data_IF_812097931651
#
_entry.id   IF_812097931651
#
_cell.length_a   1.000
_cell.length_b   1.000
_cell.length_c   1.000
_cell.angle_alpha   90.00
_cell.angle_beta   90.00
_cell.angle_gamma   90.00
#
_symmetry.space_group_name_H-M   'P 1'
#
loop_
_entity.id
_entity.type
_entity.pdbx_description
1 polymer ?
#
# COMPACT_ATOMS: atom_id res chain seq x y z
N UNK A 1 14.03 -23.77 -15.18
CA UNK A 1 14.25 -23.06 -14.35
C UNK A 1 12.78 -22.92 -13.42
N UNK A 2 12.94 -23.51 -12.24
CA UNK A 2 11.43 -23.83 -11.41
C UNK A 2 10.80 -22.43 -10.76
N UNK A 3 9.74 -23.00 -10.61
CA UNK A 3 8.77 -21.37 -10.44
C UNK A 3 8.27 -21.28 -8.80
N UNK A 4 8.98 -21.41 -8.19
CA UNK A 4 8.95 -21.95 -6.92
C UNK A 4 9.88 -21.11 -5.89
N UNK A 5 10.24 -19.68 -6.25
CA UNK A 5 10.49 -18.64 -5.39
C UNK A 5 9.70 -17.48 -5.01
N UNK A 6 8.35 -17.78 -5.04
CA UNK A 6 7.04 -16.47 -4.81
C UNK A 6 6.31 -16.87 -4.19
N UNK A 7 6.83 -16.71 -2.43
CA UNK A 7 6.02 -16.71 -1.34
C UNK A 7 6.43 -16.84 0.11
N UNK A 8 7.98 -15.90 0.28
CA UNK A 8 8.77 -16.21 1.54
C UNK A 8 8.08 -14.66 1.92
N UNK A 9 6.53 -14.89 2.19
CA UNK A 9 6.07 -13.69 2.78
C UNK A 9 6.40 -13.58 4.28
N UNK A 10 6.09 -11.78 4.50
CA UNK A 10 6.93 -11.42 6.08
C UNK A 10 6.50 -12.66 6.96
N UNK A 11 7.19 -13.06 7.98
CA UNK A 11 7.31 -13.59 9.45
C UNK A 11 8.27 -12.74 9.91
N UNK A 12 7.50 -11.49 10.54
CA UNK A 12 7.76 -11.28 11.54
C UNK A 12 7.36 -12.48 12.82
N UNK A 13 8.49 -12.93 13.70
CA UNK A 13 8.53 -13.95 14.64
C UNK A 13 7.88 -13.13 15.76
N UNK A 14 6.44 -13.17 16.24
CA UNK A 14 5.81 -12.69 17.23
C UNK A 14 6.10 -13.79 18.15
N UNK A 15 6.33 -13.64 19.40
CA UNK A 15 6.51 -14.78 20.48
C UNK A 15 5.98 -14.35 21.46
N UNK A 16 5.16 -15.01 22.41
CA UNK A 16 4.53 -14.77 23.65
C UNK A 16 5.93 -14.77 24.62
N UNK A 17 5.93 -13.53 25.82
CA UNK A 17 6.89 -13.72 26.72
C UNK A 17 7.06 -14.41 27.51
N UNK A 18 5.95 -15.37 27.96
CA UNK A 18 6.18 -16.14 29.16
C UNK A 18 5.46 -17.32 28.39
N UNK A 19 5.94 -18.36 27.77
CA UNK A 19 5.25 -19.75 27.27
C UNK A 19 4.78 -20.93 28.69
N UNK A 20 5.20 -20.80 29.87
CA UNK A 20 4.94 -21.08 31.55
C UNK A 20 3.80 -20.44 31.48
N UNK A 21 3.39 -19.46 31.62
CA UNK A 21 2.28 -18.78 31.65
C UNK A 21 0.98 -18.76 30.41
N UNK A 22 -0.33 -19.76 30.77
CA UNK A 22 -0.86 -19.11 29.55
C UNK A 22 -1.60 -17.72 29.42
N UNK A 23 -1.93 -17.53 27.79
CA UNK A 23 -2.53 -15.99 27.55
C UNK A 23 -3.60 -15.89 28.11
N UNK A 24 -4.18 -14.28 27.85
CA UNK A 24 -5.56 -14.39 28.06
C UNK A 24 -6.31 -15.03 26.94
N UNK A 25 -7.24 -15.72 27.44
CA UNK A 25 -7.94 -16.59 26.16
C UNK A 25 -7.10 -18.04 25.32
N UNK A 26 -6.19 -18.49 26.09
CA UNK A 26 -5.20 -19.71 26.01
C UNK A 26 -4.28 -19.41 24.94
N UNK A 27 -3.77 -20.90 24.40
CA UNK A 27 -2.70 -20.81 23.16
C UNK A 27 -3.99 -21.45 21.95
N UNK A 28 -3.55 -20.90 21.23
CA UNK A 28 -3.89 -21.06 20.26
C UNK A 28 -2.96 -21.22 18.70
N UNK A 29 -3.17 -22.22 17.67
CA UNK A 29 -2.78 -21.93 16.55
C UNK A 29 -3.71 -22.36 15.01
N UNK A 30 -3.34 -22.11 14.15
CA UNK A 30 -4.12 -22.09 13.06
C UNK A 30 -3.11 -22.26 12.11
N UNK A 31 -3.34 -23.60 11.56
CA UNK A 31 -2.27 -24.37 10.43
C UNK A 31 -3.29 -23.53 8.81
N UNK A 32 -2.34 -22.90 8.30
CA UNK A 32 -3.66 -21.79 7.31
C UNK A 32 -3.23 -22.38 5.93
N UNK A 33 -2.30 -23.86 5.65
CA UNK A 33 -2.02 -24.63 4.57
C UNK A 33 -3.54 -25.59 4.69
N UNK A 34 -4.23 -26.06 5.51
CA UNK A 34 -5.16 -26.92 5.84
C UNK A 34 -6.20 -26.37 5.97
N UNK A 35 -6.56 -25.21 7.03
CA UNK A 35 -7.27 -24.39 7.51
C UNK A 35 -7.73 -24.65 9.33
N UNK A 36 -6.84 -25.78 9.24
CA UNK A 36 -6.99 -26.38 10.85
C UNK A 36 -6.99 -25.63 11.91
N UNK A 37 -7.37 -26.04 13.06
CA UNK A 37 -7.86 -24.37 14.15
C UNK A 37 -7.71 -25.49 15.43
N UNK A 38 -6.59 -24.99 16.22
CA UNK A 38 -6.52 -26.05 17.58
C UNK A 38 -6.17 -24.91 18.80
N UNK A 39 -6.52 -25.39 19.93
CA UNK A 39 -6.79 -24.51 21.24
C UNK A 39 -6.66 -25.53 22.34
N UNK A 40 -5.35 -24.76 23.19
CA UNK A 40 -5.33 -25.63 24.34
C UNK A 40 -4.85 -24.62 25.45
N UNK A 41 -5.33 -24.67 26.92
CA UNK A 41 -4.26 -23.70 28.29
C UNK A 41 -3.12 -24.00 28.58
N UNK A 42 -2.69 -25.37 27.78
CA UNK A 42 -1.15 -25.61 28.19
C UNK A 42 -0.21 -25.66 26.79
N UNK A 43 0.85 -24.65 26.77
CA UNK A 43 1.63 -25.01 25.61
C UNK A 43 2.33 -26.21 24.98
N UNK A 44 2.34 -26.90 26.35
CA UNK A 44 3.20 -28.22 25.99
C UNK A 44 2.53 -29.04 25.43
N UNK A 45 1.15 -29.70 25.81
CA UNK A 45 -0.08 -30.02 25.53
C UNK A 45 -0.16 -29.83 23.97
N UNK A 46 -0.36 -27.86 23.69
CA UNK A 46 -0.59 -27.96 22.32
C UNK A 46 0.10 -28.11 21.10
N UNK A 47 1.48 -28.17 21.58
CA UNK A 47 2.56 -28.19 21.14
C UNK A 47 2.73 -29.48 20.32
N UNK A 48 2.50 -30.92 21.29
CA UNK A 48 2.31 -32.12 20.73
C UNK A 48 1.14 -32.51 19.78
N UNK A 49 -0.10 -31.93 20.41
CA UNK A 49 -1.33 -32.17 19.06
C UNK A 49 -0.67 -31.59 17.47
N UNK A 50 -0.61 -30.30 17.28
CA UNK A 50 0.05 -29.39 16.66
C UNK A 50 1.04 -29.98 15.76
N UNK A 51 2.54 -30.95 16.95
CA UNK A 51 3.08 -31.51 16.15
C UNK A 51 2.98 -32.87 15.38
N UNK A 52 1.93 -33.25 15.87
CA UNK A 52 1.71 -34.79 15.78
C UNK A 52 0.19 -34.36 14.10
N UNK A 53 0.26 -33.39 14.19
CA UNK A 53 -0.58 -32.85 13.16
C UNK A 53 0.10 -32.63 11.94
N UNK A 54 0.92 -31.80 11.93
CA UNK A 54 2.03 -31.61 10.74
C UNK A 54 2.50 -32.86 10.53
N UNK A 55 3.17 -33.76 10.98
CA UNK A 55 3.47 -34.63 10.81
C UNK A 55 2.42 -35.37 10.14
N UNK A 56 1.46 -36.05 10.34
CA UNK A 56 0.48 -36.45 9.68
C UNK A 56 -0.55 -35.71 8.20
N UNK A 57 0.47 -34.63 8.11
CA UNK A 57 0.13 -33.40 6.79
C UNK A 57 1.23 -33.83 6.04
N UNK A 58 2.34 -34.36 6.49
CA UNK A 58 3.83 -34.16 5.81
C UNK A 58 4.32 -32.67 5.98
N UNK A 59 4.39 -32.61 7.15
CA UNK A 59 4.69 -30.98 7.34
C UNK A 59 5.67 -31.28 8.82
N UNK A 60 7.08 -30.45 8.88
CA UNK A 60 7.90 -30.64 9.99
C UNK A 60 7.45 -30.13 10.88
N UNK A 61 7.32 -31.54 12.53
CA UNK A 61 6.39 -31.30 13.69
C UNK A 61 7.41 -29.93 14.54
N UNK A 62 8.29 -29.65 13.71
CA UNK A 62 9.34 -28.84 14.52
C UNK A 62 8.73 -27.15 14.87
N UNK A 63 8.09 -26.94 13.40
CA UNK A 63 7.15 -25.67 12.85
C UNK A 63 6.40 -25.64 14.30
N UNK A 64 5.67 -26.48 15.41
CA UNK A 64 4.53 -26.48 15.97
C UNK A 64 4.93 -25.18 16.80
N UNK A 65 6.06 -25.38 18.09
CA UNK A 65 6.19 -24.24 18.51
C UNK A 65 6.29 -22.74 17.90
N UNK A 66 6.71 -22.22 16.88
CA UNK A 66 6.96 -21.28 16.44
C UNK A 66 5.30 -20.99 15.98
N UNK A 67 4.77 -21.86 14.97
CA UNK A 67 3.36 -21.98 14.73
C UNK A 67 2.51 -21.51 15.44
N UNK A 68 2.57 -21.74 16.92
CA UNK A 68 1.56 -21.46 18.23
C UNK A 68 2.05 -20.51 18.68
N UNK A 69 3.07 -19.95 19.15
CA UNK A 69 3.82 -18.65 19.44
C UNK A 69 2.93 -17.61 18.80
N UNK A 70 3.35 -17.27 17.03
CA UNK A 70 2.57 -16.67 15.93
C UNK A 70 1.47 -16.35 15.67
N UNK A 71 0.68 -18.00 15.92
CA UNK A 71 -1.15 -17.39 16.05
C UNK A 71 -1.32 -17.10 17.39
N UNK A 72 -0.95 -17.01 18.11
CA UNK A 72 -1.54 -16.51 19.30
C UNK A 72 -1.32 -15.35 19.56
N UNK A 73 0.63 -15.05 19.37
CA UNK A 73 0.69 -13.68 19.25
C UNK A 73 -0.11 -12.39 18.65
N UNK A 74 -0.56 -12.65 16.80
CA UNK A 74 -1.60 -12.35 16.14
C UNK A 74 -2.30 -11.84 17.13
N UNK A 75 -3.67 -13.00 17.94
CA UNK A 75 -4.71 -12.89 18.68
C UNK A 75 -4.65 -11.94 19.66
N UNK A 76 -3.53 -11.99 20.32
CA UNK A 76 -3.21 -11.06 21.78
C UNK A 76 -3.04 -9.64 21.01
N UNK A 77 -1.91 -9.07 20.31
CA UNK A 77 -1.91 -8.12 20.04
C UNK A 77 -3.64 -7.51 19.09
N UNK A 78 -4.34 -8.14 18.77
CA UNK A 78 -5.78 -7.89 17.98
C UNK A 78 -6.67 -7.72 19.37
N UNK A 79 -6.49 -8.06 20.15
CA UNK A 79 -6.96 -8.30 21.48
C UNK A 79 -6.49 -6.93 22.51
N UNK A 80 -5.55 -6.32 22.35
CA UNK A 80 -4.96 -4.94 22.67
C UNK A 80 -3.70 -5.80 24.08
N UNK A 81 -3.29 -6.98 23.85
CA UNK A 81 -2.36 -7.45 25.05
C UNK A 81 -0.96 -7.14 24.10
N UNK A 82 -0.68 -6.11 23.96
CA UNK A 82 1.00 -6.00 22.97
C UNK A 82 1.76 -6.50 24.05
N UNK A 83 1.48 -6.17 25.49
CA UNK A 83 2.31 -5.86 26.41
C UNK A 83 3.01 -7.67 26.67
N UNK A 84 2.10 -8.42 26.34
CA UNK A 84 2.49 -9.59 26.33
C UNK A 84 3.27 -10.44 25.41
N UNK A 85 3.89 -9.93 24.39
CA UNK A 85 3.87 -10.01 23.15
C UNK A 85 5.74 -9.47 23.01
N UNK A 86 6.50 -10.34 22.45
CA UNK A 86 8.33 -10.14 22.54
C UNK A 86 8.13 -10.15 20.79
N UNK A 87 9.07 -9.11 20.08
CA UNK A 87 9.17 -9.25 18.61
C UNK A 87 10.53 -9.96 19.11
N UNK A 88 10.50 -11.26 18.81
CA UNK A 88 12.07 -11.91 18.20
C UNK A 88 12.77 -11.12 17.08
N UNK A 89 13.97 -10.57 17.01
CA UNK A 89 14.18 -9.93 16.49
C UNK A 89 14.25 -9.21 14.89
N UNK A 90 14.19 -8.11 15.17
CA UNK A 90 14.06 -7.47 13.03
C UNK A 90 14.82 -8.44 12.73
N UNK A 91 14.67 -9.23 12.08
CA UNK A 91 15.19 -9.67 10.58
C UNK A 91 15.66 -8.75 10.08
N UNK A 92 16.89 -8.21 9.65
CA UNK A 92 17.16 -7.11 8.62
C UNK A 92 17.12 -7.69 7.45
N UNK A 93 15.79 -7.35 7.03
CA UNK A 93 15.55 -7.10 5.53
C UNK A 93 16.42 -7.30 4.65
N UNK A 94 16.89 -7.77 3.67
CA UNK A 94 17.23 -7.44 2.85
C UNK A 94 17.23 -6.63 2.06
N UNK A 95 17.76 -5.79 1.19
CA UNK A 95 17.58 -4.46 -0.08
C UNK A 95 16.09 -5.22 -0.98
N UNK A 96 16.10 -6.21 -1.46
CA UNK A 96 15.31 -6.71 -2.05
C UNK A 96 13.87 -7.08 -1.30
N UNK A 97 14.07 -7.48 -0.36
CA UNK A 97 12.67 -7.46 1.00
C UNK A 97 12.23 -5.88 0.79
N UNK A 98 12.54 -4.93 1.53
CA UNK A 98 12.53 -3.66 1.24
C UNK A 98 12.24 -3.13 -0.14
N UNK A 99 12.54 -3.54 -0.87
CA UNK A 99 11.81 -2.79 -2.47
C UNK A 99 10.62 -3.44 -2.50
N UNK A 100 10.32 -4.97 -2.25
CA UNK A 100 8.95 -5.89 -2.64
C UNK A 100 7.87 -5.30 -1.49
N UNK A 101 8.36 -5.32 -0.18
CA UNK A 101 7.29 -4.51 1.11
C UNK A 101 7.18 -3.19 0.39
N UNK A 102 7.96 -2.17 0.09
CA UNK A 102 7.86 -0.72 -0.15
C UNK A 102 6.76 -1.13 -1.36
N UNK A 103 7.35 -1.55 -2.70
CA UNK A 103 6.67 -1.75 -3.83
C UNK A 103 4.78 -2.19 -3.11
N UNK A 104 4.46 -3.22 -2.61
CA UNK A 104 3.33 -3.60 -1.79
C UNK A 104 2.65 -2.39 -1.20
N UNK A 105 3.13 -1.89 -0.21
CA UNK A 105 2.99 -0.73 0.43
C UNK A 105 2.40 0.38 -0.62
N UNK A 106 2.83 0.59 -1.81
CA UNK A 106 3.00 1.91 -2.57
C UNK A 106 1.66 1.52 -3.50
N UNK A 107 1.78 0.32 -3.90
CA UNK A 107 0.78 -0.35 -4.96
C UNK A 107 -0.73 -0.48 -4.32
N UNK A 108 -0.89 -0.74 -2.73
CA UNK A 108 -2.11 -0.66 -1.58
C UNK A 108 -1.99 0.58 -1.65
N UNK A 109 -1.38 1.81 -1.27
CA UNK A 109 -1.58 3.21 -1.24
C UNK A 109 -2.28 3.50 -2.35
N UNK A 110 -1.95 3.45 -3.65
CA UNK A 110 -2.31 4.22 -4.70
C UNK A 110 -3.87 3.06 -5.43
N UNK A 111 -3.60 2.01 -4.80
CA UNK A 111 -4.89 1.14 -5.16
C UNK A 111 -6.30 1.46 -4.25
N UNK A 112 -6.16 1.56 -2.86
CA UNK A 112 -6.83 2.37 -1.78
C UNK A 112 -7.05 4.05 -1.96
N UNK A 113 -6.38 4.78 -3.08
CA UNK A 113 -6.32 6.14 -3.05
C UNK A 113 -7.39 6.57 -3.96
N UNK A 114 -8.08 7.49 -3.46
CA UNK A 114 -9.25 7.95 -3.04
C UNK A 114 -9.89 8.16 -4.91
N UNK A 115 -8.27 9.13 -5.53
CA UNK A 115 -8.42 9.17 -6.84
C UNK A 115 -8.87 8.01 -8.01
N UNK A 116 -7.85 6.45 -7.44
CA UNK A 116 -7.83 5.29 -8.27
C UNK A 116 -9.69 4.76 -8.26
N UNK A 117 -9.91 4.95 -6.84
CA UNK A 117 -11.30 4.55 -6.43
C UNK A 117 -12.67 5.21 -6.94
N UNK A 118 -11.99 6.50 -7.50
CA UNK A 118 -12.93 7.58 -7.79
C UNK A 118 -13.43 7.45 -9.44
N UNK A 119 -12.42 7.42 -10.04
CA UNK A 119 -11.63 7.04 -11.30
C UNK A 119 -11.77 5.64 -12.14
N UNK A 120 -12.09 4.88 -11.36
CA UNK A 120 -12.51 3.58 -11.54
C UNK A 120 -14.37 3.69 -11.32
N UNK A 121 -14.54 3.96 -10.20
CA UNK A 121 -16.54 4.43 -10.24
C UNK A 121 -16.62 5.09 -11.59
N UNK A 122 -16.27 6.20 -12.09
CA UNK A 122 -16.42 6.43 -13.30
C UNK A 122 -16.53 5.41 -14.68
N UNK A 123 -15.45 4.79 -14.93
CA UNK A 123 -15.29 3.82 -15.72
C UNK A 123 -16.19 2.74 -15.67
N UNK A 124 -16.83 2.37 -14.76
CA UNK A 124 -17.52 1.08 -14.14
C UNK A 124 -18.79 1.63 -14.64
N UNK A 125 -19.56 3.22 -14.67
CA UNK A 125 -20.54 3.52 -15.15
C UNK A 125 -20.69 4.27 -16.56
N UNK A 126 -19.60 3.84 -17.50
CA UNK A 126 -19.80 4.26 -18.69
C UNK A 126 -19.31 5.79 -18.76
N UNK A 127 -18.79 6.23 -17.86
CA UNK A 127 -18.80 8.02 -17.65
C UNK A 127 -17.33 8.31 -17.96
N UNK A 128 -17.40 9.75 -18.63
CA UNK A 128 -16.03 9.92 -18.78
C UNK A 128 -14.76 10.37 -17.90
N UNK A 129 -14.29 8.97 -17.88
CA UNK A 129 -12.88 9.50 -16.71
C UNK A 129 -11.58 10.34 -17.25
N UNK A 130 -11.64 11.07 -18.23
CA UNK A 130 -10.76 12.09 -18.55
C UNK A 130 -11.34 13.08 -19.07
N UNK A 131 -10.53 14.39 -18.89
CA UNK A 131 -10.73 15.68 -19.34
C UNK A 131 -10.46 15.38 -21.17
N UNK A 132 -11.15 16.32 -21.89
CA UNK A 132 -10.77 16.11 -22.89
C UNK A 132 -9.21 16.67 -23.69
N UNK A 133 -8.79 16.29 -24.69
CA UNK A 133 -7.17 16.46 -24.76
C UNK A 133 -6.94 18.26 -24.33
N UNK A 134 -7.45 19.00 -25.10
CA UNK A 134 -7.58 20.45 -25.34
C UNK A 134 -7.73 20.87 -23.80
N UNK A 135 -8.36 20.44 -23.28
CA UNK A 135 -8.21 20.82 -21.79
C UNK A 135 -6.83 20.55 -21.13
N UNK A 136 -7.19 18.79 -21.67
CA UNK A 136 -5.44 18.14 -20.24
C UNK A 136 -4.25 19.21 -21.43
N UNK A 137 -3.85 19.43 -22.18
CA UNK A 137 -3.15 20.87 -23.05
C UNK A 137 -2.82 21.91 -22.15
N UNK A 138 -3.66 22.35 -22.04
CA UNK A 138 -4.05 23.48 -21.34
C UNK A 138 -3.47 23.49 -20.24
N UNK A 139 -4.08 22.68 -19.08
CA UNK A 139 -3.44 22.27 -18.18
C UNK A 139 -2.31 22.01 -17.90
N UNK A 140 -1.67 21.28 -19.08
CA UNK A 140 -0.16 20.78 -18.94
C UNK A 140 0.71 22.25 -19.17
N UNK A 141 0.58 23.08 -20.15
CA UNK A 141 0.96 24.22 -20.57
C UNK A 141 1.22 25.20 -19.35
N UNK A 142 0.16 25.16 -18.39
CA UNK A 142 0.36 25.98 -17.23
C UNK A 142 1.38 25.52 -16.07
N UNK A 143 1.20 23.90 -16.22
CA UNK A 143 2.09 23.45 -15.47
C UNK A 143 3.41 23.14 -16.14
N UNK A 144 3.81 23.03 -17.36
CA UNK A 144 5.05 23.25 -17.66
C UNK A 144 5.78 24.74 -17.29
N UNK A 145 5.56 25.51 -17.13
CA UNK A 145 5.93 26.71 -16.60
C UNK A 145 5.78 27.35 -15.35
N UNK A 146 5.50 26.32 -14.74
CA UNK A 146 5.03 26.94 -13.52
C UNK A 146 6.43 26.02 -12.22
N UNK A 147 7.15 27.56 -12.17
CA UNK A 147 8.44 27.23 -11.41
C UNK A 147 8.71 26.92 -9.79
N UNK A 148 7.26 27.77 -8.81
CA UNK A 148 6.97 27.05 -7.66
C UNK A 148 6.41 25.50 -7.74
N UNK A 149 5.57 25.20 -8.44
CA UNK A 149 4.61 23.93 -8.30
C UNK A 149 5.87 22.91 -9.13
N UNK A 150 5.95 22.67 -10.46
CA UNK A 150 6.42 21.88 -11.39
C UNK A 150 8.13 21.76 -10.71
N UNK A 151 8.18 19.89 -10.82
CA UNK A 151 9.92 19.47 -10.38
C UNK A 151 9.90 18.44 -11.49
N UNK A 152 10.40 18.88 -12.47
CA UNK A 152 11.00 17.81 -13.75
C UNK A 152 12.16 17.29 -12.96
N UNK A 153 12.26 15.80 -12.36
CA UNK A 153 13.27 15.67 -11.80
C UNK A 153 14.39 14.98 -12.70
N UNK A 154 15.51 15.12 -12.86
CA UNK A 154 16.51 15.17 -13.44
C UNK A 154 17.22 14.05 -12.27
N UNK A 155 17.19 12.90 -13.03
CA UNK A 155 18.42 11.25 -12.03
C UNK A 155 17.60 11.07 -10.91
N UNK A 156 16.10 10.51 -10.91
CA UNK A 156 15.55 9.60 -10.17
C UNK A 156 15.57 8.28 -9.89
N UNK A 157 15.60 7.38 -8.72
CA UNK A 157 16.49 6.90 -8.38
C UNK A 157 15.47 5.51 -8.82
N UNK A 158 15.49 3.99 -9.08
CA UNK A 158 14.74 3.24 -9.97
C UNK A 158 13.53 3.33 -9.10
N UNK A 159 13.24 3.63 -7.74
CA UNK A 159 11.90 3.56 -6.81
C UNK A 159 10.99 4.53 -7.16
N UNK A 160 11.38 5.59 -7.26
CA UNK A 160 10.70 7.21 -7.42
C UNK A 160 10.00 6.75 -9.03
N UNK A 161 10.86 6.35 -9.98
CA UNK A 161 10.82 6.23 -11.21
C UNK A 161 9.37 5.60 -11.05
N UNK A 162 9.70 4.10 -10.49
CA UNK A 162 8.72 3.13 -10.46
C UNK A 162 7.37 3.45 -9.80
N UNK A 163 7.71 4.74 -8.68
CA UNK A 163 6.18 5.31 -8.16
C UNK A 163 5.11 6.13 -9.25
N UNK A 164 6.11 6.86 -10.01
CA UNK A 164 5.29 7.68 -10.82
C UNK A 164 4.74 7.02 -11.66
N UNK A 165 5.52 6.44 -12.60
CA UNK A 165 4.50 5.44 -13.25
C UNK A 165 3.37 4.73 -12.61
N UNK A 166 2.97 4.38 -11.54
CA UNK A 166 2.14 4.01 -11.00
C UNK A 166 0.53 4.80 -11.15
N UNK A 167 1.01 6.08 -10.93
CA UNK A 167 0.44 7.62 -11.56
C UNK A 167 -0.43 7.24 -12.64
N UNK A 168 1.14 7.22 -13.88
CA UNK A 168 0.95 7.47 -15.29
C UNK A 168 0.03 6.37 -15.39
N UNK A 169 -0.37 5.33 -15.23
CA UNK A 169 -0.72 4.07 -15.10
C UNK A 169 -2.42 4.37 -15.40
N UNK A 170 -2.74 5.15 -14.62
CA UNK A 170 -4.26 5.50 -14.55
C UNK A 170 -4.66 6.39 -15.29
N UNK A 171 -3.53 7.07 -16.58
CA UNK A 171 -3.95 7.60 -17.82
C UNK A 171 -3.97 7.01 -19.39
N UNK A 172 -3.05 5.89 -19.17
CA UNK A 172 -2.99 4.35 -20.11
C UNK A 172 -2.26 5.26 -20.97
N UNK A 173 -2.34 5.30 -22.30
CA UNK A 173 -1.26 5.69 -23.12
C UNK A 173 -1.23 7.58 -23.91
N UNK A 174 -2.08 8.37 -22.99
CA UNK A 174 -2.67 9.60 -22.82
C UNK A 174 -1.18 10.34 -22.69
N UNK A 175 -0.98 11.22 -23.55
CA UNK A 175 0.33 12.46 -23.39
C UNK A 175 -0.29 13.70 -23.91
N UNK A 176 -0.02 14.25 -23.30
CA UNK A 176 0.04 16.53 -23.42
C UNK A 176 1.08 16.71 -24.85
N UNK A 177 1.15 17.72 -25.05
CA UNK A 177 2.46 17.93 -25.95
C UNK A 177 3.36 18.38 -24.61
N UNK A 178 3.24 18.93 -23.61
CA UNK A 178 3.71 19.18 -22.72
C UNK A 178 4.49 17.95 -21.78
N UNK A 179 3.95 16.57 -22.03
CA UNK A 179 4.24 15.81 -21.27
C UNK A 179 5.72 15.68 -21.05
N UNK A 180 6.80 15.52 -21.21
CA UNK A 180 8.22 15.44 -20.87
C UNK A 180 8.72 16.89 -20.37
N UNK A 181 7.70 18.00 -20.61
CA UNK A 181 8.33 18.79 -19.42
C UNK A 181 7.25 19.00 -17.94
N UNK A 182 6.42 17.93 -17.77
CA UNK A 182 5.79 17.83 -16.58
C UNK A 182 6.53 16.65 -15.78
N UNK A 183 6.68 16.69 -14.18
CA UNK A 183 6.91 16.47 -13.37
C UNK A 183 5.95 16.17 -11.92
N UNK A 184 6.62 16.47 -10.91
CA UNK A 184 5.61 16.02 -9.58
C UNK A 184 5.43 17.78 -9.40
N UNK A 185 4.45 17.62 -8.46
CA UNK A 185 4.07 19.25 -8.12
C UNK A 185 3.97 18.99 -6.86
N UNK A 186 5.03 19.99 -6.32
CA UNK A 186 5.52 20.17 -4.98
C UNK A 186 4.48 20.84 -3.95
N UNK A 187 3.35 21.65 -4.55
CA UNK A 187 2.86 22.32 -4.10
C UNK A 187 1.33 21.62 -3.67
N UNK A 188 0.95 20.09 -4.43
CA UNK A 188 -0.17 19.33 -3.84
C UNK A 188 0.29 18.42 -3.51
N UNK A 189 1.66 18.19 -2.71
CA UNK A 189 2.72 16.94 -2.53
C UNK A 189 2.89 16.09 -2.70
N UNK A 190 2.77 16.30 -4.13
CA UNK A 190 3.70 14.97 -5.00
C UNK A 190 2.24 14.52 -6.11
N UNK A 191 1.66 15.02 -6.69
CA UNK A 191 1.21 15.35 -7.90
C UNK A 191 1.90 14.47 -8.95
N UNK A 192 2.07 13.75 -9.55
CA UNK A 192 2.45 13.12 -10.85
C UNK A 192 1.29 14.25 -11.85
N UNK A 193 1.83 14.98 -12.26
CA UNK A 193 1.13 16.28 -13.10
C UNK A 193 1.17 15.59 -14.60
N UNK A 194 1.79 14.74 -15.19
CA UNK A 194 1.79 13.46 -16.46
C UNK A 194 0.26 13.16 -16.23
N UNK A 195 -0.10 12.72 -15.24
CA UNK A 195 -1.33 11.79 -14.76
C UNK A 195 -2.58 12.85 -14.52
N UNK A 196 -2.04 14.02 -13.60
CA UNK A 196 -3.25 14.97 -12.83
C UNK A 196 -4.00 16.17 -13.92
N UNK A 197 -3.24 16.34 -15.14
CA UNK A 197 -3.85 16.85 -15.96
C UNK A 197 -4.69 16.65 -17.11
N UNK A 198 -4.92 14.89 -16.72
CA UNK A 198 -5.83 14.32 -18.12
C UNK A 198 -7.25 13.99 -16.37
N UNK A 199 -7.28 14.27 -15.15
CA UNK A 199 -8.03 14.15 -14.52
C UNK A 199 -9.08 15.25 -14.34
N UNK A 200 -10.79 14.47 -14.35
CA UNK A 200 -11.80 15.46 -14.11
C UNK A 200 -12.03 16.42 -12.99
N UNK A 201 -12.47 17.34 -12.86
CA UNK A 201 -12.85 18.54 -12.11
C UNK A 201 -13.46 17.74 -10.91
N UNK A 202 -14.79 17.10 -11.04
CA UNK A 202 -15.31 16.17 -10.27
C UNK A 202 -14.85 15.47 -9.10
N UNK A 203 -13.56 14.77 -9.51
CA UNK A 203 -12.55 13.97 -9.15
C UNK A 203 -11.90 14.48 -7.94
N UNK A 204 -11.23 15.77 -8.64
CA UNK A 204 -10.03 16.55 -8.16
C UNK A 204 -11.01 17.53 -6.94
N UNK A 205 -12.13 17.86 -7.79
CA UNK A 205 -12.78 18.32 -6.08
C UNK A 205 -12.81 17.47 -4.68
N UNK A 206 -13.35 16.66 -4.85
CA UNK A 206 -13.22 15.45 -4.12
C UNK A 206 -12.19 14.69 -3.26
N UNK A 207 -11.08 14.65 -3.74
CA UNK A 207 -9.87 14.69 -3.40
C UNK A 207 -8.99 15.92 -2.73
N UNK A 208 -9.45 17.11 -3.17
CA UNK A 208 -8.29 18.05 -3.01
C UNK A 208 -9.87 19.04 -1.80
N UNK A 209 -9.12 19.29 -0.75
CA UNK A 209 -10.13 20.07 0.40
C UNK A 209 -9.72 21.56 -0.01
N UNK A 210 -10.80 22.15 0.32
CA UNK A 210 -11.19 23.83 -0.48
C UNK A 210 -10.02 24.51 0.70
N UNK A 211 -9.68 24.33 1.71
CA UNK A 211 -8.64 24.67 2.39
C UNK A 211 -7.55 24.32 2.08
N UNK A 212 -7.07 23.91 1.03
CA UNK A 212 -5.70 23.87 0.15
C UNK A 212 -5.67 24.48 -1.07
N UNK A 213 -7.06 25.20 -1.52
CA UNK A 213 -6.66 26.39 -2.52
C UNK A 213 -6.08 27.29 -2.09
N UNK A 214 -5.55 28.00 -1.05
CA UNK A 214 -4.53 29.14 -0.72
C UNK A 214 -3.72 28.49 -0.75
N UNK A 215 -3.58 27.15 -0.79
CA UNK A 215 -2.04 26.23 -1.20
C UNK A 215 -1.08 27.12 -2.95
N UNK A 216 -2.35 26.97 -3.32
CA UNK A 216 -1.78 27.50 -5.03
C UNK A 216 -1.76 28.60 -5.24
N UNK A 217 -0.62 28.72 -6.03
CA UNK A 217 -0.67 30.42 -6.37
C UNK A 217 -1.98 31.14 -7.63
N UNK A 218 -2.03 32.08 -8.24
CA UNK A 218 -3.06 32.08 -8.32
C UNK A 218 -3.43 31.79 -9.93
N UNK A 219 -1.93 31.76 -10.57
CA UNK A 219 -2.12 31.04 -11.95
C UNK A 219 -2.54 29.70 -12.43
N UNK A 220 -2.52 28.77 -10.81
CA UNK A 220 -2.90 27.31 -11.07
C UNK A 220 -4.15 27.02 -11.57
N UNK A 221 -4.54 25.97 -12.44
CA UNK A 221 -5.66 25.88 -12.62
C UNK A 221 -7.02 24.65 -11.71
N UNK A 222 -5.46 24.17 -10.68
CA UNK A 222 -6.35 23.46 -9.75
C UNK A 222 -6.82 24.54 -8.97
N UNK A 223 -6.25 25.45 -8.61
CA UNK A 223 -6.98 26.70 -7.53
C UNK A 223 -8.48 26.64 -8.08
N UNK A 224 -8.38 27.08 -9.58
CA UNK A 224 -9.65 27.75 -9.97
C UNK A 224 -10.97 26.58 -9.71
N UNK A 225 -10.47 25.42 -10.02
CA UNK A 225 -11.34 24.38 -9.50
C UNK A 225 -11.83 24.37 -8.16
N UNK A 226 -11.02 24.37 -7.16
CA UNK A 226 -11.52 23.77 -5.93
C UNK A 226 -12.50 25.52 -5.81
N UNK A 227 -11.98 26.42 -6.02
CA UNK A 227 -12.61 27.62 -5.70
C UNK A 227 -14.16 27.80 -6.19
N UNK A 228 -14.32 27.26 -7.54
CA UNK A 228 -15.38 26.90 -8.71
C UNK A 228 -16.30 25.84 -8.48
N UNK A 229 -16.92 25.43 -7.51
CA UNK A 229 -17.75 24.67 -7.55
C UNK A 229 -18.64 24.70 -8.82
N UNK A 230 -19.04 24.34 -9.89
CA UNK A 230 -19.53 24.41 -11.11
C UNK A 230 -20.33 22.94 -10.09
#
# INVERSE_FOLDING_TARGET
MSSADTAESFRQTLQVRNPQQAPPGGWRCRIDETGASFSNPAFSQLATIVATYLSECGMDPAEAGPRIHQTTAKVLVSSGHKDLVAQLEKVERTPSQYAAGARAKMLLWWAESPIHGLLRGKFNRGEDVFVPMEEANRRAAICADCEEGNRVPTGKGWFQNWTDNKMLESVMDRKTEHHDRLGVCKICGGCELRAAVHWPADILRKVTPEMDAAKYPNHCWKKQIILNPS
#
